data_IF_839679216606
#
_entry.id   IF_839679216606
#
_cell.length_a   1.000
_cell.length_b   1.000
_cell.length_c   1.000
_cell.angle_alpha   90.00
_cell.angle_beta   90.00
_cell.angle_gamma   90.00
#
_symmetry.space_group_name_H-M   'P 1'
#
loop_
_entity.id
_entity.type
_entity.pdbx_description
1 polymer ?
#
# COMPACT_ATOMS: atom_id res chain seq x y z
N UNK A 1 -20.59 -5.68 5.83
CA UNK A 1 -20.07 -6.89 5.85
C UNK A 1 -18.46 -6.55 5.30
N UNK A 2 -17.90 -7.90 6.29
CA UNK A 2 -16.76 -7.80 6.03
C UNK A 2 -15.99 -8.32 4.81
N UNK A 3 -14.98 -7.64 4.40
CA UNK A 3 -14.42 -7.81 3.13
C UNK A 3 -13.23 -9.18 2.99
N UNK A 4 -13.63 -10.12 2.22
CA UNK A 4 -12.74 -11.54 2.56
C UNK A 4 -11.72 -11.23 0.95
N UNK A 5 -10.56 -12.03 1.14
CA UNK A 5 -9.41 -11.68 0.30
C UNK A 5 -9.60 -13.00 -0.86
N UNK A 6 -9.58 -12.12 -2.12
CA UNK A 6 -9.83 -13.01 -3.06
C UNK A 6 -8.55 -13.95 -3.22
N UNK A 7 -8.81 -15.15 -4.27
CA UNK A 7 -8.41 -16.01 -4.69
C UNK A 7 -6.56 -15.60 -5.41
N UNK A 8 -5.40 -16.00 -5.43
CA UNK A 8 -4.19 -15.40 -6.03
C UNK A 8 -4.62 -15.89 -7.35
N UNK A 9 -3.75 -15.19 -8.19
CA UNK A 9 -3.82 -15.81 -9.39
C UNK A 9 -2.66 -16.94 -9.56
N UNK A 10 -3.07 -17.50 -10.51
CA UNK A 10 -2.05 -19.21 -11.01
C UNK A 10 -0.41 -18.35 -11.19
N UNK A 11 -0.82 -17.52 -12.07
CA UNK A 11 0.57 -17.27 -12.72
C UNK A 11 1.06 -16.44 -11.27
N UNK A 12 2.34 -16.53 -11.76
CA UNK A 12 3.55 -15.76 -10.56
C UNK A 12 3.88 -14.28 -10.90
N UNK A 13 4.18 -13.78 -12.07
CA UNK A 13 3.87 -12.45 -12.37
C UNK A 13 2.41 -11.34 -11.80
N UNK A 14 1.60 -12.22 -12.32
CA UNK A 14 0.28 -11.72 -12.37
C UNK A 14 0.10 -12.05 -10.25
N UNK A 15 0.71 -12.56 -9.77
CA UNK A 15 0.43 -12.76 -8.25
C UNK A 15 0.93 -11.94 -7.82
N UNK A 16 2.75 -11.64 -8.00
CA UNK A 16 3.32 -10.72 -7.82
C UNK A 16 2.72 -8.98 -7.76
N UNK A 17 1.90 -8.74 -8.53
CA UNK A 17 1.26 -7.83 -8.94
C UNK A 17 0.05 -7.68 -8.36
N UNK A 18 -0.90 -8.52 -8.22
CA UNK A 18 -2.02 -8.39 -7.33
C UNK A 18 -1.99 -8.72 -5.41
N UNK A 19 -0.65 -8.87 -5.34
CA UNK A 19 0.00 -8.87 -3.75
C UNK A 19 0.43 -7.55 -3.46
N UNK A 20 0.89 -6.78 -4.65
CA UNK A 20 1.10 -5.57 -4.71
C UNK A 20 0.43 -4.04 -4.34
N UNK A 21 -0.54 -4.86 -5.64
CA UNK A 21 -2.17 -4.37 -5.21
C UNK A 21 -2.96 -4.44 -3.76
N UNK A 22 -2.96 -5.53 -3.20
CA UNK A 22 -3.22 -6.21 -1.72
C UNK A 22 -2.70 -5.50 -0.82
N UNK A 23 -1.58 -4.93 -0.77
CA UNK A 23 -0.78 -4.10 0.02
C UNK A 23 -1.13 -3.11 -0.06
N UNK A 24 -1.58 -2.57 -0.99
CA UNK A 24 -2.02 -0.98 -1.31
C UNK A 24 -3.67 -0.69 -0.78
N UNK A 25 -4.60 -1.84 -1.10
CA UNK A 25 -5.57 -2.05 -0.37
C UNK A 25 -5.62 -1.65 1.30
N UNK A 26 -4.57 -2.69 1.22
CA UNK A 26 -4.95 -2.66 2.86
C UNK A 26 -4.17 -1.13 3.40
N UNK A 27 -3.62 -0.31 2.88
CA UNK A 27 -2.89 1.00 3.39
C UNK A 27 -4.42 1.68 3.44
N UNK A 28 -4.89 1.74 1.71
CA UNK A 28 -6.24 2.94 2.08
C UNK A 28 -7.15 2.43 2.63
N UNK A 29 -7.26 1.34 3.15
CA UNK A 29 -9.03 0.68 3.55
C UNK A 29 -8.18 1.07 5.20
N UNK A 30 -6.99 0.96 5.63
CA UNK A 30 -6.90 0.92 7.17
C UNK A 30 -6.41 2.56 7.44
N UNK A 31 -5.75 2.87 6.55
CA UNK A 31 -4.57 4.40 7.26
C UNK A 31 -5.36 5.07 6.20
N UNK A 32 -5.66 5.77 5.05
CA UNK A 32 -6.30 6.33 4.26
C UNK A 32 -7.67 6.62 5.07
N UNK A 33 -8.77 5.83 4.89
CA UNK A 33 -9.87 6.02 5.37
C UNK A 33 -9.63 6.44 6.61
N UNK A 34 -8.84 5.85 7.44
CA UNK A 34 -8.67 6.37 8.82
C UNK A 34 -7.91 7.44 9.30
N UNK A 35 -7.43 8.06 8.71
CA UNK A 35 -7.35 9.38 8.69
C UNK A 35 -8.14 10.81 7.87
N UNK A 36 -9.06 10.06 6.99
CA UNK A 36 -10.29 10.80 6.33
C UNK A 36 -11.16 11.03 7.42
N UNK A 37 -11.66 9.71 8.23
CA UNK A 37 -12.88 9.93 9.17
C UNK A 37 -12.62 10.87 10.36
N UNK A 38 -11.40 11.30 10.60
CA UNK A 38 -10.84 11.62 11.46
C UNK A 38 -10.59 13.03 11.21
N UNK A 39 -11.08 13.73 9.66
CA UNK A 39 -11.39 15.14 9.17
C UNK A 39 -12.77 15.96 10.32
N UNK A 40 -12.26 17.51 10.70
CA UNK A 40 -13.52 17.34 11.20
C UNK A 40 -14.80 17.67 10.24
N UNK A 41 -16.16 17.41 10.89
CA UNK A 41 -17.20 17.51 10.22
C UNK A 41 -17.86 19.01 9.48
N UNK A 42 -17.43 19.69 10.18
CA UNK A 42 -17.67 20.95 9.95
C UNK A 42 -16.97 21.92 9.21
N UNK A 43 -15.85 20.91 8.23
CA UNK A 43 -14.58 21.52 7.58
C UNK A 43 -15.14 22.27 6.23
N UNK A 44 -14.85 23.49 5.77
CA UNK A 44 -15.40 24.00 4.30
C UNK A 44 -14.50 23.13 3.19
N UNK A 45 -14.74 23.07 2.27
CA UNK A 45 -14.36 22.03 1.17
C UNK A 45 -12.82 22.68 0.56
N UNK A 46 -12.74 23.70 0.39
CA UNK A 46 -10.98 24.44 0.23
C UNK A 46 -10.01 23.72 1.65
N UNK A 47 -10.65 23.45 2.87
CA UNK A 47 -9.49 23.12 4.15
C UNK A 47 -9.62 21.27 3.50
N UNK A 48 -11.08 20.96 3.48
CA UNK A 48 -11.04 19.67 2.81
C UNK A 48 -9.98 19.18 2.10
N UNK A 49 -10.42 19.70 0.92
CA UNK A 49 -9.53 19.23 -0.24
C UNK A 49 -7.58 19.29 0.17
N UNK A 50 -7.46 20.41 0.74
CA UNK A 50 -6.17 20.63 0.98
C UNK A 50 -5.59 19.58 2.44
N UNK A 51 -6.58 19.13 3.16
CA UNK A 51 -6.36 17.91 4.08
C UNK A 51 -6.27 16.61 3.62
N UNK A 52 -7.40 16.60 2.53
CA UNK A 52 -7.22 14.76 1.76
C UNK A 52 -5.78 14.97 0.80
N UNK A 53 -5.59 16.05 0.24
CA UNK A 53 -3.99 16.02 -0.57
C UNK A 53 -2.98 16.15 0.43
N UNK A 54 -2.90 16.43 1.46
CA UNK A 54 -1.97 16.40 2.44
C UNK A 54 -1.93 14.66 3.24
N UNK A 55 -3.02 14.50 3.74
CA UNK A 55 -3.27 12.92 3.37
C UNK A 55 -2.41 12.09 2.67
N UNK A 56 -2.68 12.42 1.29
CA UNK A 56 -2.78 11.44 0.38
C UNK A 56 -1.00 11.76 -0.23
N UNK A 57 -0.65 13.12 -0.20
CA UNK A 57 1.05 13.52 -0.11
C UNK A 57 2.08 12.42 1.23
N UNK A 58 1.06 12.49 2.07
CA UNK A 58 2.21 11.72 3.17
C UNK A 58 1.96 10.19 3.10
N UNK A 59 0.82 9.49 2.46
CA UNK A 59 1.04 7.88 2.42
C UNK A 59 1.72 7.58 1.34
N UNK A 60 1.52 8.50 0.15
CA UNK A 60 3.27 8.27 -0.85
C UNK A 60 4.37 8.53 -0.31
N UNK A 61 4.39 9.48 0.67
CA UNK A 61 5.73 9.83 0.83
C UNK A 61 5.86 8.18 1.79
N UNK A 62 5.14 7.41 2.32
CA UNK A 62 5.45 6.74 3.06
C UNK A 62 5.46 5.04 2.33
N UNK A 63 5.14 5.63 1.27
CA UNK A 63 5.14 4.02 0.36
C UNK A 63 6.40 4.10 -0.62
N UNK A 64 6.94 5.61 -0.58
CA UNK A 64 8.13 5.57 -1.00
C UNK A 64 9.10 5.31 -0.62
N UNK A 65 8.96 5.36 1.17
CA UNK A 65 10.16 4.98 1.91
C UNK A 65 10.29 3.80 2.15
N UNK A 66 8.85 2.68 1.94
CA UNK A 66 9.16 1.43 2.08
C UNK A 66 9.90 1.12 0.94
N UNK A 67 9.76 1.55 -0.18
CA UNK A 67 9.60 1.23 -1.88
C UNK A 67 11.93 1.15 -1.45
N UNK A 68 11.98 1.50 -0.90
CA UNK A 68 13.52 1.90 -0.95
C UNK A 68 13.62 3.64 -1.44
N UNK A 69 12.57 4.33 -1.94
CA UNK A 69 13.32 5.54 -2.90
C UNK A 69 14.31 6.41 -2.34
N UNK A 70 14.01 6.63 -0.66
CA UNK A 70 14.53 7.60 0.12
C UNK A 70 15.55 6.91 0.88
N UNK A 71 16.94 7.55 0.88
CA UNK A 71 17.89 7.12 1.22
C UNK A 71 18.20 6.85 2.68
N UNK A 72 18.63 5.88 3.30
CA UNK A 72 19.14 4.66 4.69
C UNK A 72 19.89 5.62 5.31
N UNK A 73 20.18 5.57 6.79
CA UNK A 73 21.11 6.50 7.88
C UNK A 73 22.58 5.31 7.52
N UNK A 74 23.23 5.90 7.03
CA UNK A 74 24.66 5.60 6.81
C UNK A 74 26.12 5.89 7.28
N UNK A 75 26.49 5.58 7.74
CA UNK A 75 28.44 5.49 8.07
C UNK A 75 29.15 5.08 7.68
N UNK A 76 30.74 4.88 7.58
CA UNK A 76 31.74 4.04 7.52
C UNK A 76 31.79 2.32 8.25
N UNK A 77 30.89 2.13 8.80
CA UNK A 77 30.94 1.05 9.38
C UNK A 77 29.42 0.58 9.69
N UNK A 78 28.31 1.30 9.49
CA UNK A 78 26.98 0.77 9.86
C UNK A 78 26.37 1.78 8.81
N UNK A 79 24.49 0.88 8.58
CA UNK A 79 23.97 0.94 7.83
C UNK A 79 22.46 0.63 8.20
N UNK A 80 21.54 1.79 8.10
CA UNK A 80 19.86 1.22 8.97
C UNK A 80 19.23 1.90 7.88
N UNK A 81 17.92 0.43 7.63
CA UNK A 81 16.89 0.62 6.54
C UNK A 81 15.94 0.34 6.46
N UNK A 82 14.86 0.91 6.61
CA UNK A 82 13.45 0.51 6.59
C UNK A 82 12.90 -0.75 5.21
N UNK A 83 12.68 -1.81 6.06
CA UNK A 83 12.28 -2.85 4.90
C UNK A 83 11.47 -3.66 4.99
N UNK A 84 10.20 -3.76 3.90
CA UNK A 84 9.01 -4.48 4.08
C UNK A 84 8.66 -5.11 3.29
N UNK A 85 8.60 -6.53 3.89
CA UNK A 85 7.69 -7.73 3.15
C UNK A 85 6.08 -7.64 2.85
N UNK A 86 5.41 -7.92 1.66
CA UNK A 86 4.47 -8.32 1.48
C UNK A 86 4.54 -9.84 1.78
N UNK A 87 3.53 -10.34 2.77
CA UNK A 87 3.78 -12.07 2.82
C UNK A 87 2.46 -12.43 2.45
N UNK A 88 2.12 -13.46 1.53
CA UNK A 88 0.73 -14.21 1.63
C UNK A 88 0.94 -15.57 1.88
N UNK A 89 -0.19 -15.61 2.62
CA UNK A 89 -0.31 -17.38 3.42
C UNK A 89 -1.33 -18.03 3.80
N UNK A 90 -1.23 -19.60 2.94
CA UNK A 90 -2.52 -20.41 3.18
C UNK A 90 -2.14 -21.31 3.97
N UNK A 91 -3.22 -21.67 4.52
CA UNK A 91 -3.03 -22.80 5.48
C UNK A 91 -2.24 -22.40 7.14
N UNK A 92 -2.01 -20.86 6.98
CA UNK A 92 -1.22 -20.38 8.47
C UNK A 92 0.40 -20.66 7.82
N UNK A 93 0.52 -21.13 6.89
CA UNK A 93 2.03 -21.16 5.76
C UNK A 93 2.38 -20.20 5.06
N UNK A 94 3.48 -19.71 4.89
CA UNK A 94 3.97 -19.04 4.08
C UNK A 94 3.71 -19.23 2.74
N UNK A 95 3.61 -19.32 1.84
CA UNK A 95 3.48 -19.49 0.19
C UNK A 95 4.09 -18.33 -0.48
N UNK A 96 4.05 -17.47 -0.71
CA UNK A 96 4.79 -16.35 -0.83
C UNK A 96 5.31 -14.99 -0.30
N UNK A 97 6.38 -14.55 -0.53
CA UNK A 97 7.18 -13.31 0.11
C UNK A 97 7.72 -12.17 -0.94
N UNK A 98 7.10 -11.13 -0.99
CA UNK A 98 7.73 -9.68 -1.47
C UNK A 98 8.45 -8.98 -0.86
N UNK A 99 9.87 -8.61 -0.86
CA UNK A 99 10.39 -6.98 -0.27
C UNK A 99 9.95 -6.48 -1.36
N UNK A 100 9.60 -5.02 -1.02
CA UNK A 100 9.26 -3.96 -1.57
C UNK A 100 10.55 -3.25 -1.91
N UNK A 101 11.95 -3.77 -1.57
CA UNK A 101 13.08 -3.20 -2.50
C UNK A 101 13.26 -3.85 -3.79
N UNK A 102 12.85 -5.01 -3.90
CA UNK A 102 13.11 -5.81 -4.93
C UNK A 102 11.67 -6.04 -5.67
N UNK A 103 11.60 -5.17 -6.77
CA UNK A 103 10.14 -5.32 -7.75
C UNK A 103 9.96 -4.01 -8.02
N UNK A 104 8.61 -3.65 -9.25
CA UNK A 104 8.12 -2.47 -9.29
C UNK A 104 7.73 -1.36 -8.57
N UNK A 105 7.79 -1.68 -6.91
CA UNK A 105 7.80 -0.70 -6.10
C UNK A 105 5.99 -0.52 -5.83
N UNK A 106 5.55 -0.62 -4.85
CA UNK A 106 4.33 -0.33 -4.11
C UNK A 106 3.55 1.16 -4.74
N UNK A 107 4.56 1.99 -5.00
CA UNK A 107 4.55 3.49 -5.37
C UNK A 107 3.49 3.33 -6.46
N UNK A 108 4.09 2.46 -7.97
CA UNK A 108 3.69 2.57 -9.01
C UNK A 108 1.44 2.67 -9.08
N UNK A 109 1.26 1.67 -8.42
CA UNK A 109 0.07 1.68 -8.07
C UNK A 109 -1.08 2.50 -7.36
N UNK A 110 -0.13 3.95 -6.73
CA UNK A 110 -0.88 4.61 -5.97
C UNK A 110 -1.85 5.54 -6.74
N UNK A 111 -1.62 5.76 -7.92
CA UNK A 111 -2.47 6.99 -8.53
C UNK A 111 -4.12 6.21 -8.67
N UNK A 112 -3.85 4.59 -8.97
CA UNK A 112 -4.93 3.83 -9.30
C UNK A 112 -5.59 3.61 -8.21
N UNK A 113 -5.16 3.38 -7.13
CA UNK A 113 -5.57 3.32 -5.43
C UNK A 113 -6.47 4.49 -4.78
N UNK A 114 -5.95 5.66 -5.57
CA UNK A 114 -6.78 6.88 -5.08
C UNK A 114 -8.04 7.04 -5.51
N UNK A 115 -8.70 6.17 -7.05
CA UNK A 115 -9.45 6.32 -7.80
C UNK A 115 -10.39 4.87 -7.12
N UNK A 116 -9.84 4.03 -6.10
CA UNK A 116 -10.00 2.59 -5.88
C UNK A 116 -9.81 1.94 -6.92
N UNK A 117 -9.36 1.94 -7.95
CA UNK A 117 -8.38 0.93 -9.06
C UNK A 117 -7.47 0.40 -8.17
N UNK A 118 -7.64 -1.30 -7.77
CA UNK A 118 -6.68 -2.12 -7.33
C UNK A 118 -6.02 -3.24 -8.15
N UNK A 119 -6.25 -2.76 -9.50
CA UNK A 119 -5.42 -3.54 -10.87
C UNK A 119 -6.79 -4.58 -11.36
N UNK A 120 -6.90 -4.98 -12.32
CA UNK A 120 -7.49 -6.23 -13.04
C UNK A 120 -7.97 -7.19 -12.35
N UNK A 121 -7.30 -7.78 -11.13
CA UNK A 121 -7.72 -8.95 -10.15
C UNK A 121 -8.06 -8.76 -9.33
N UNK A 122 -9.50 -9.12 -8.95
CA UNK A 122 -9.96 -8.70 -7.27
C UNK A 122 -9.41 -9.03 -6.41
N UNK A 123 -8.94 -7.96 -5.53
CA UNK A 123 -8.12 -8.05 -4.42
C UNK A 123 -9.07 -8.59 -3.24
N UNK A 124 -10.50 -7.93 -2.64
CA UNK A 124 -11.81 -8.52 -2.40
C UNK A 124 -12.64 -9.00 -2.80
N UNK A 125 -13.58 -9.90 -2.01
CA UNK A 125 -14.88 -10.37 -2.52
C UNK A 125 -15.77 -9.58 -1.52
N UNK A 126 -16.78 -9.54 -2.34
CA UNK A 126 -17.94 -8.72 -1.60
C UNK A 126 -18.83 -9.42 -0.52
#
# INVERSE_FOLDING_TARGET
MKKELANPPSNERDRELWMQHGAGYIIFENIRKYAIDRLPAEIDENLREAHLKTIDNTIYGMMMQMDGIFDPLENENYHLALQTTIVLYEDGEVIEELNTLDGDGMCMGFHGWMENDFGNDEIVNH
#
